data_IF_257312772862
#
_entry.id   IF_257312772862
#
_cell.length_a   1.000
_cell.length_b   1.000
_cell.length_c   1.000
_cell.angle_alpha   90.00
_cell.angle_beta   90.00
_cell.angle_gamma   90.00
#
_symmetry.space_group_name_H-M   'P 1'
#
loop_
_entity.id
_entity.type
_entity.pdbx_description
1 polymer ?
#
# COMPACT_ATOMS: atom_id res chain seq x y z
N UNK A 1 11.27 -11.58 -13.96
CA UNK A 1 9.98 -11.59 -13.22
C UNK A 1 8.76 -11.83 -11.63
N UNK A 2 9.29 -11.62 -10.74
CA UNK A 2 8.88 -12.06 -9.10
C UNK A 2 7.47 -13.18 -9.52
N UNK A 3 7.19 -14.30 -9.43
CA UNK A 3 5.79 -14.51 -8.73
C UNK A 3 5.66 -14.08 -6.97
N UNK A 4 4.02 -12.72 -7.24
CA UNK A 4 3.84 -12.46 -6.27
C UNK A 4 3.16 -13.55 -5.00
N UNK A 5 2.77 -14.42 -6.32
CA UNK A 5 2.40 -15.45 -5.03
C UNK A 5 2.91 -16.29 -4.30
N UNK A 6 4.42 -16.61 -5.20
CA UNK A 6 5.50 -17.30 -4.42
C UNK A 6 5.92 -15.97 -2.96
N UNK A 7 5.93 -15.18 -3.30
CA UNK A 7 6.85 -14.02 -2.45
C UNK A 7 5.82 -14.17 -1.15
N UNK A 8 4.63 -13.57 -1.01
CA UNK A 8 3.70 -13.87 -0.25
C UNK A 8 3.43 -15.35 0.54
N UNK A 9 3.83 -16.20 -0.30
CA UNK A 9 3.20 -17.95 0.56
C UNK A 9 4.67 -17.90 1.38
N UNK A 10 5.51 -17.78 0.90
CA UNK A 10 7.26 -17.79 1.55
C UNK A 10 7.63 -16.61 2.89
N UNK A 11 6.57 -16.07 3.22
CA UNK A 11 7.29 -14.57 3.78
C UNK A 11 5.57 -14.54 4.45
N UNK A 12 5.94 -15.47 5.85
CA UNK A 12 4.76 -15.21 6.85
C UNK A 12 4.42 -13.56 7.19
N UNK A 13 5.27 -12.62 7.07
CA UNK A 13 4.73 -11.17 7.94
C UNK A 13 5.24 -10.27 7.10
N UNK A 14 5.36 -9.91 5.97
CA UNK A 14 6.05 -8.64 5.43
C UNK A 14 5.44 -7.29 5.50
N UNK A 15 3.75 -7.25 6.41
CA UNK A 15 3.47 -6.40 7.01
C UNK A 15 2.34 -5.81 6.74
N UNK A 16 2.48 -4.44 5.52
CA UNK A 16 1.60 -3.59 4.55
C UNK A 16 2.59 -3.64 3.78
N UNK A 17 1.50 -4.24 2.47
CA UNK A 17 1.91 -4.06 1.19
C UNK A 17 1.27 -3.42 0.15
N UNK A 18 1.95 -2.49 -0.70
CA UNK A 18 1.57 -1.94 -1.78
C UNK A 18 2.15 -2.71 -3.45
N UNK A 19 0.96 -2.81 -3.98
CA UNK A 19 1.54 -3.55 -5.39
C UNK A 19 0.66 -2.39 -6.57
N UNK A 20 1.28 -1.36 -7.67
CA UNK A 20 0.85 -0.42 -8.51
C UNK A 20 1.21 -1.35 -9.80
N UNK A 21 0.86 -1.58 -10.92
CA UNK A 21 1.44 -1.50 -11.84
C UNK A 21 0.02 -1.13 -13.20
N UNK A 22 0.21 -2.16 -14.49
CA UNK A 22 -0.76 -2.13 -15.67
C UNK A 22 -1.04 -3.41 -15.96
N UNK A 23 -1.91 -3.75 -16.07
CA UNK A 23 -2.19 -4.71 -16.52
C UNK A 23 -2.20 -5.49 -17.54
N UNK A 24 -2.14 -6.91 -18.02
CA UNK A 24 -1.49 -7.56 -19.10
C UNK A 24 -1.67 -7.15 -20.81
N UNK A 25 -3.63 -6.62 -20.88
CA UNK A 25 -3.55 -6.10 -21.96
C UNK A 25 -3.44 -4.28 -22.03
N UNK A 26 -2.40 -4.24 -21.12
CA UNK A 26 -2.33 -2.62 -20.80
C UNK A 26 -3.80 -1.44 -20.59
N UNK A 27 -4.69 -2.20 -20.54
CA UNK A 27 -6.31 -1.46 -20.49
C UNK A 27 -6.04 -0.66 -19.00
N UNK A 28 -5.88 -1.46 -18.09
CA UNK A 28 -6.17 -1.10 -16.89
C UNK A 28 -4.92 -0.50 -15.64
N UNK A 29 -4.89 0.63 -15.29
CA UNK A 29 -4.19 1.02 -14.21
C UNK A 29 -4.17 0.12 -12.69
N UNK A 30 -3.63 -0.45 -12.19
CA UNK A 30 -3.88 -1.43 -11.35
C UNK A 30 -3.26 -0.90 -9.58
N UNK A 31 -4.19 -1.03 -8.98
CA UNK A 31 -3.48 -0.87 -7.66
C UNK A 31 -4.03 -2.18 -6.35
N UNK A 32 -3.47 -2.63 -5.41
CA UNK A 32 -3.59 -3.17 -4.38
C UNK A 32 -2.52 -3.08 -3.14
N UNK A 33 -3.56 -2.52 -2.48
CA UNK A 33 -3.09 -3.01 -0.43
C UNK A 33 -3.25 -3.44 0.25
N UNK A 34 -2.53 -4.31 1.02
CA UNK A 34 -3.25 -5.10 2.03
C UNK A 34 -2.17 -4.92 3.45
N UNK A 35 -3.03 -5.07 4.37
CA UNK A 35 -2.36 -4.90 5.71
C UNK A 35 -2.45 -6.40 6.72
N UNK A 36 -1.63 -6.74 7.20
CA UNK A 36 -1.40 -7.96 8.68
C UNK A 36 -1.17 -7.52 9.77
N UNK A 37 -1.10 -8.01 10.77
CA UNK A 37 -1.75 -7.73 12.16
C UNK A 37 -0.79 -8.86 12.62
N UNK A 38 -0.14 -8.89 14.34
CA UNK A 38 0.61 -9.57 14.64
C UNK A 38 -0.59 -9.22 15.96
N UNK A 39 -0.39 -7.99 16.51
CA UNK A 39 -1.31 -7.68 17.95
C UNK A 39 -2.48 -7.90 18.19
N UNK A 40 -3.31 -8.48 18.91
CA UNK A 40 -4.92 -8.26 18.69
C UNK A 40 -5.49 -7.14 18.18
N UNK A 41 -5.07 -5.46 18.95
CA UNK A 41 -5.04 -4.35 18.56
C UNK A 41 -4.21 -3.87 16.84
N UNK A 42 -3.75 -4.71 16.54
CA UNK A 42 -3.35 -4.06 14.63
C UNK A 42 -4.23 -5.51 13.54
N UNK A 43 -4.66 -6.44 14.50
CA UNK A 43 -6.14 -7.17 13.77
C UNK A 43 -6.92 -6.75 13.97
N UNK A 44 -7.45 -6.01 14.72
CA UNK A 44 -9.11 -5.63 15.18
C UNK A 44 -9.38 -4.71 14.32
N UNK A 45 -9.43 -4.33 12.81
CA UNK A 45 -9.08 -3.61 12.08
C UNK A 45 -10.23 -4.32 10.74
N UNK A 46 -11.01 -3.61 10.12
CA UNK A 46 -11.77 -3.40 8.82
C UNK A 46 -10.97 -2.55 7.86
N UNK A 47 -11.53 -2.68 6.13
CA UNK A 47 -11.93 -1.78 5.81
C UNK A 47 -12.69 -1.31 5.04
N UNK A 48 -13.33 -0.19 4.90
CA UNK A 48 -14.36 0.25 4.58
C UNK A 48 -14.44 1.44 3.47
N UNK A 49 -15.38 1.68 2.56
CA UNK A 49 -15.43 2.26 1.63
C UNK A 49 -15.76 3.55 2.05
N UNK A 50 -14.88 4.82 1.55
CA UNK A 50 -15.18 6.51 1.93
C UNK A 50 -14.93 7.28 0.96
N UNK A 51 -15.83 7.81 0.05
CA UNK A 51 -16.02 8.21 -1.31
C UNK A 51 -15.36 7.50 -1.98
N UNK A 52 -14.30 7.88 -2.65
CA UNK A 52 -13.33 7.49 -3.73
C UNK A 52 -12.14 6.52 -3.41
N UNK A 53 -12.32 6.61 -1.73
CA UNK A 53 -10.82 6.21 -1.25
C UNK A 53 -11.58 5.19 -0.73
N UNK A 54 -11.19 4.71 0.61
CA UNK A 54 -11.10 3.60 1.55
C UNK A 54 -10.81 4.09 3.00
N UNK A 55 -11.21 3.56 3.96
CA UNK A 55 -10.81 3.57 4.60
C UNK A 55 -10.27 2.43 6.17
N UNK A 56 -9.47 2.44 7.38
CA UNK A 56 -9.27 1.87 8.34
C UNK A 56 -10.14 2.05 9.29
N UNK A 57 -11.04 1.26 9.73
CA UNK A 57 -12.39 1.11 11.00
C UNK A 57 -11.64 -0.25 11.94
N UNK A 58 -11.87 -0.09 13.25
CA UNK A 58 -11.86 -0.94 14.10
C UNK A 58 -13.17 -2.07 13.95
N UNK A 59 -12.81 -3.20 13.66
CA UNK A 59 -13.97 -4.00 14.01
C UNK A 59 -14.74 -4.22 15.33
N UNK A 60 -14.11 -4.14 16.20
CA UNK A 60 -14.75 -4.34 17.75
C UNK A 60 -14.26 -3.19 18.30
N UNK A 61 -15.22 -1.80 18.25
CA UNK A 61 -14.66 -0.46 19.02
C UNK A 61 -14.35 -0.76 20.57
N UNK A 62 -14.79 -1.65 20.82
CA UNK A 62 -14.81 -2.00 22.65
C UNK A 62 -13.20 -2.29 22.62
N UNK A 63 -12.61 -3.32 21.74
CA UNK A 63 -11.07 -3.25 21.92
C UNK A 63 -10.24 -2.44 21.49
N UNK A 64 -10.77 -1.00 20.99
CA UNK A 64 -9.34 -0.32 20.26
C UNK A 64 -8.59 -0.12 21.63
N UNK A 65 -7.47 0.16 21.57
CA UNK A 65 -6.41 0.70 22.87
C UNK A 65 -5.91 2.38 22.05
N UNK A 66 -5.37 2.05 21.00
CA UNK A 66 -4.62 3.24 20.34
C UNK A 66 -5.02 3.60 18.81
N UNK A 67 -6.08 4.34 18.51
CA UNK A 67 -6.25 4.54 16.99
C UNK A 67 -5.52 5.16 15.86
N UNK A 68 -4.03 5.62 17.20
CA UNK A 68 -3.10 7.10 16.31
C UNK A 68 -2.30 6.05 14.71
N UNK A 69 -2.32 4.71 15.22
CA UNK A 69 -1.64 3.99 14.25
C UNK A 69 -2.07 2.82 13.20
N UNK A 70 -2.94 2.63 13.85
CA UNK A 70 -4.69 1.91 12.91
C UNK A 70 -5.48 2.86 12.27
N UNK A 71 -5.74 3.32 12.12
CA UNK A 71 -7.05 4.31 11.86
C UNK A 71 -6.60 5.73 11.00
N UNK A 72 -6.59 5.00 9.96
CA UNK A 72 -6.30 6.10 9.16
C UNK A 72 -7.05 6.19 7.15
N UNK A 73 -7.16 6.80 6.66
CA UNK A 73 -7.36 6.80 4.72
C UNK A 73 -6.31 5.98 4.31
N UNK A 74 -6.27 4.85 3.75
CA UNK A 74 -5.06 4.25 3.03
C UNK A 74 -4.77 4.64 1.54
N UNK A 75 -6.11 4.63 1.41
CA UNK A 75 -6.92 5.47 -0.24
C UNK A 75 -7.85 6.33 -0.11
N UNK A 76 -6.90 8.06 -1.17
CA UNK A 76 -7.67 9.10 -1.62
C UNK A 76 -7.48 9.18 -2.40
N UNK A 77 -8.38 9.72 -3.33
CA UNK A 77 -8.39 10.01 -4.33
C UNK A 77 -8.34 11.89 -4.82
N UNK A 78 -7.28 12.32 -5.17
CA UNK A 78 -7.41 13.82 -6.12
C UNK A 78 -7.41 14.11 -7.03
N UNK A 79 -8.83 14.67 -7.77
CA UNK A 79 -8.43 14.59 -9.42
C UNK A 79 -8.43 13.14 -9.78
N UNK A 80 -7.35 12.90 -11.05
CA UNK A 80 -7.20 11.51 -11.82
C UNK A 80 -5.96 11.14 -10.95
N UNK A 81 -5.61 11.58 -9.47
CA UNK A 81 -4.34 10.59 -8.56
C UNK A 81 -4.92 9.86 -7.61
N UNK A 82 -4.77 8.42 -7.62
CA UNK A 82 -4.90 7.56 -6.37
C UNK A 82 -3.78 7.50 -5.81
N UNK A 83 -3.74 8.26 -4.54
CA UNK A 83 -2.74 7.88 -3.47
C UNK A 83 -2.50 6.46 -2.24
N UNK A 84 -2.37 5.81 -2.46
CA UNK A 84 -1.97 4.39 -1.77
C UNK A 84 -1.25 4.66 -0.49
N UNK A 85 -1.67 4.62 0.46
CA UNK A 85 0.03 4.00 1.89
C UNK A 85 -0.36 3.62 3.40
N UNK A 86 0.20 3.10 4.06
CA UNK A 86 -0.12 2.12 5.05
C UNK A 86 0.10 2.82 6.21
N UNK A 87 -0.31 4.29 6.13
CA UNK A 87 -0.14 5.38 7.10
C UNK A 87 -1.32 6.68 6.95
N UNK A 88 -0.99 7.50 8.43
CA UNK A 88 -2.00 8.95 7.79
C UNK A 88 -0.97 9.69 7.08
N UNK A 89 0.14 9.25 6.51
CA UNK A 89 0.69 9.97 5.64
C UNK A 89 -0.34 10.16 4.10
N UNK A 90 -1.12 9.43 3.81
CA UNK A 90 -2.06 9.86 3.03
C UNK A 90 -2.74 10.76 2.63
N UNK A 91 -3.23 11.56 4.08
CA UNK A 91 -3.75 12.94 4.26
C UNK A 91 -3.09 13.76 3.56
N UNK A 92 -1.51 13.74 4.87
CA UNK A 92 0.38 14.54 4.02
C UNK A 92 0.10 14.76 2.65
N UNK A 93 0.04 13.79 1.88
CA UNK A 93 0.45 13.52 0.55
C UNK A 93 -0.82 14.58 -0.32
N UNK A 94 -2.38 13.86 0.35
CA UNK A 94 -3.51 14.28 -0.51
C UNK A 94 -3.49 16.20 -0.01
N UNK A 95 -3.16 16.84 0.92
CA UNK A 95 -3.32 17.77 1.12
C UNK A 95 -1.87 18.57 0.93
N UNK A 96 -0.70 18.30 0.69
CA UNK A 96 0.32 18.87 0.27
C UNK A 96 0.46 18.73 -1.25
N UNK A 97 -0.31 18.16 -2.73
CA UNK A 97 -0.71 17.73 -4.06
C UNK A 97 -1.91 18.93 -3.64
N UNK A 98 -2.66 19.24 -2.99
CA UNK A 98 -3.51 20.18 -2.98
C UNK A 98 -3.41 21.43 -2.86
N UNK A 99 -2.33 21.61 -2.80
CA UNK A 99 -1.24 22.86 -2.68
C UNK A 99 -0.36 22.74 -3.60
N UNK A 100 0.01 21.59 -4.47
CA UNK A 100 0.64 22.24 -5.40
C UNK A 100 1.59 22.01 -5.06
N UNK A 101 2.04 21.11 -4.38
CA UNK A 101 3.65 20.25 -3.94
C UNK A 101 3.66 19.05 -4.92
N UNK A 102 4.71 18.09 -4.93
CA UNK A 102 5.17 16.99 -5.16
C UNK A 102 4.69 16.00 -4.70
N UNK A 103 5.08 15.06 -4.74
CA UNK A 103 4.17 14.03 -4.25
C UNK A 103 5.77 13.75 -2.90
N UNK A 104 6.90 14.17 -3.60
CA UNK A 104 8.11 13.71 -2.75
C UNK A 104 8.09 15.13 -1.44
N UNK A 105 8.16 16.40 -1.86
CA UNK A 105 7.62 17.67 -1.48
C UNK A 105 6.89 17.35 -0.71
N UNK A 106 5.34 16.48 0.01
CA UNK A 106 4.05 16.49 0.40
C UNK A 106 4.90 15.56 1.37
N UNK A 107 5.74 14.14 1.21
CA UNK A 107 6.63 13.35 2.37
C UNK A 107 7.77 14.34 3.11
N UNK A 108 7.77 15.31 3.07
CA UNK A 108 8.99 16.40 3.44
C UNK A 108 9.06 16.00 5.00
N UNK A 109 8.05 16.14 5.30
CA UNK A 109 7.48 16.39 6.78
C UNK A 109 7.27 15.50 7.85
N UNK A 110 6.83 14.10 7.35
CA UNK A 110 6.91 12.51 7.63
C UNK A 110 8.27 12.00 7.47
N UNK A 111 8.43 11.22 8.75
CA UNK A 111 9.24 10.31 8.87
C UNK A 111 8.90 8.73 9.40
N UNK A 112 9.18 7.49 9.31
CA UNK A 112 8.92 6.20 9.65
C UNK A 112 7.79 6.49 10.66
N UNK A 113 7.14 5.23 11.26
CA UNK A 113 6.48 5.33 11.99
C UNK A 113 7.00 5.64 13.61
N UNK A 114 6.62 6.14 14.93
CA UNK A 114 7.41 6.25 16.18
C UNK A 114 7.27 5.00 16.98
N UNK A 115 7.01 3.62 16.34
CA UNK A 115 7.05 2.69 17.12
C UNK A 115 8.28 1.44 17.44
N UNK A 116 8.67 2.58 17.98
CA UNK A 116 10.38 1.36 18.28
C UNK A 116 9.73 0.19 19.45
N UNK A 117 10.48 -0.62 19.04
CA UNK A 117 11.83 -1.09 18.22
C UNK A 117 11.97 -0.98 16.98
N UNK A 118 11.02 -1.26 16.02
CA UNK A 118 10.56 -1.27 14.71
C UNK A 118 10.38 -0.12 13.74
N UNK A 119 9.98 0.74 14.35
CA UNK A 119 10.66 1.74 13.46
C UNK A 119 9.76 1.65 11.86
N UNK A 120 8.69 1.29 11.97
CA UNK A 120 7.38 1.07 11.00
C UNK A 120 7.60 1.36 9.70
N UNK A 121 8.56 1.37 8.59
CA UNK A 121 8.37 2.11 7.16
C UNK A 121 7.16 2.37 6.99
N UNK A 122 7.16 3.89 6.55
CA UNK A 122 6.08 4.60 6.02
C UNK A 122 6.43 4.46 4.27
N UNK A 123 5.13 3.50 3.39
CA UNK A 123 5.17 2.88 2.24
C UNK A 123 4.51 4.06 1.73
N UNK A 124 4.55 4.68 0.38
CA UNK A 124 3.62 5.46 0.03
C UNK A 124 3.44 5.09 -1.93
N UNK A 125 2.15 5.01 -2.43
CA UNK A 125 2.30 4.74 -3.87
C UNK A 125 1.21 5.73 -3.78
N UNK A 126 1.74 6.43 -5.48
CA UNK A 126 1.03 7.50 -6.23
C UNK A 126 0.52 6.86 -7.63
N UNK A 127 -0.52 6.76 -7.96
CA UNK A 127 -0.99 6.76 -9.32
C UNK A 127 -1.38 8.36 -10.24
N UNK A 128 -1.13 8.23 -11.55
CA UNK A 128 -1.83 9.81 -12.38
C UNK A 128 -2.38 9.18 -13.60
N UNK A 129 -3.26 9.45 -13.81
CA UNK A 129 -3.94 8.99 -15.18
C UNK A 129 -4.31 10.23 -15.43
N UNK A 130 -4.22 10.38 -16.72
CA UNK A 130 -4.59 11.29 -17.17
C UNK A 130 -4.56 11.37 -19.09
N UNK A 131 -5.70 11.84 -19.81
CA UNK A 131 -5.68 11.50 -21.23
C UNK A 131 -4.83 10.10 -22.01
N UNK A 132 -5.66 9.01 -21.32
CA UNK A 132 -4.86 7.64 -21.75
C UNK A 132 -3.69 7.48 -21.17
N UNK A 133 -2.68 8.37 -20.44
CA UNK A 133 -1.62 8.49 -20.13
C UNK A 133 -1.49 7.65 -18.68
N UNK A 134 -0.55 6.79 -18.63
CA UNK A 134 -0.56 5.93 -17.03
C UNK A 134 0.88 6.21 -16.54
N UNK A 135 1.34 6.91 -14.99
CA UNK A 135 2.22 7.13 -14.32
C UNK A 135 2.30 6.74 -13.06
N UNK A 136 3.51 6.54 -12.13
CA UNK A 136 3.01 5.82 -11.16
C UNK A 136 4.85 6.66 -10.27
N UNK A 137 4.24 6.56 -9.25
CA UNK A 137 5.86 6.37 -8.31
C UNK A 137 5.24 5.74 -6.72
N UNK A 138 6.47 5.32 -6.38
CA UNK A 138 6.27 4.75 -4.91
C UNK A 138 7.39 5.15 -3.75
N UNK A 139 7.33 5.29 -2.47
CA UNK A 139 8.21 5.79 -1.62
C UNK A 139 8.43 4.47 -0.64
N UNK A 140 9.09 5.19 0.20
CA UNK A 140 9.40 4.61 1.65
C UNK A 140 10.37 5.31 1.95
N UNK A 141 9.97 5.54 3.09
CA UNK A 141 10.32 6.74 4.51
C UNK A 141 10.56 5.68 5.64
N UNK A 142 12.33 5.28 5.99
CA UNK A 142 12.63 3.96 7.17
C UNK A 142 13.65 4.47 7.95
N UNK A 143 14.17 3.98 9.00
CA UNK A 143 15.21 4.23 10.03
C UNK A 143 16.41 3.49 9.62
N UNK A 144 17.30 3.95 9.67
CA UNK A 144 18.60 3.46 9.22
C UNK A 144 19.08 2.93 10.29
N UNK A 145 19.12 1.36 9.89
CA UNK A 145 19.66 0.26 10.38
C UNK A 145 18.64 0.26 12.22
N UNK A 146 17.71 0.76 12.05
CA UNK A 146 16.74 1.01 13.21
C UNK A 146 17.28 2.19 14.06
N UNK A 147 17.88 3.15 13.55
CA UNK A 147 18.59 4.60 14.43
C UNK A 147 17.20 5.44 14.14
N UNK A 148 16.79 5.94 15.67
CA UNK A 148 15.58 6.82 15.57
C UNK A 148 15.79 7.93 15.08
N UNK A 149 17.12 8.80 15.08
CA UNK A 149 17.67 9.90 14.64
C UNK A 149 17.96 9.79 13.19
N UNK A 150 17.58 8.61 12.31
CA UNK A 150 18.42 9.33 10.91
C UNK A 150 17.20 8.18 10.23
N UNK A 151 16.57 9.25 9.59
CA UNK A 151 15.98 8.89 8.34
C UNK A 151 15.84 8.95 7.20
N UNK A 152 15.92 7.90 6.29
CA UNK A 152 16.61 7.30 4.98
C UNK A 152 14.53 7.07 4.20
N UNK A 153 14.83 8.16 2.89
CA UNK A 153 13.92 8.48 1.84
C UNK A 153 14.18 7.96 0.85
N UNK A 154 13.85 7.28 -0.02
CA UNK A 154 13.39 6.78 -1.34
C UNK A 154 12.59 6.88 -2.42
N UNK A 155 12.12 7.50 -3.10
CA UNK A 155 11.34 7.15 -3.92
C UNK A 155 11.45 6.85 -5.83
N UNK A 156 10.70 5.99 -6.43
CA UNK A 156 10.92 5.25 -7.38
C UNK A 156 9.81 6.14 -8.38
N UNK A 157 10.27 6.50 -9.20
CA UNK A 157 9.09 7.09 -10.44
C UNK A 157 9.20 6.08 -11.75
N UNK A 158 7.91 5.84 -12.12
CA UNK A 158 7.73 4.74 -13.22
C UNK A 158 6.87 5.82 -14.68
N UNK A 159 7.39 6.05 -15.32
CA UNK A 159 6.91 7.12 -16.41
C UNK A 159 5.93 6.62 -17.23
N UNK A 160 6.35 5.23 -17.95
CA UNK A 160 5.87 4.00 -18.91
C UNK A 160 5.53 2.71 -17.95
N UNK A 161 4.65 2.71 -17.84
CA UNK A 161 4.64 1.41 -17.07
C UNK A 161 4.81 0.32 -18.15
N UNK A 162 5.01 -0.94 -18.34
CA UNK A 162 4.95 -1.78 -19.35
C UNK A 162 4.00 -2.79 -18.85
N UNK A 163 3.00 -3.27 -19.87
CA UNK A 163 1.77 -4.23 -19.64
C UNK A 163 2.21 -5.40 -18.97
N UNK A 164 1.97 -5.97 -18.54
CA UNK A 164 1.80 -6.80 -17.47
C UNK A 164 2.55 -6.97 -16.65
N UNK A 165 3.43 -5.77 -16.28
CA UNK A 165 4.37 -5.14 -15.17
C UNK A 165 3.44 -4.59 -14.05
N UNK A 166 3.78 -4.48 -12.66
CA UNK A 166 4.03 -3.70 -11.60
C UNK A 166 5.05 -3.80 -10.66
N UNK A 167 5.32 -2.84 -9.69
CA UNK A 167 6.20 -3.37 -8.59
C UNK A 167 5.28 -3.18 -7.41
N UNK A 168 6.37 -4.05 -6.57
CA UNK A 168 5.41 -4.53 -4.67
C UNK A 168 6.78 -4.00 -3.55
N UNK A 169 6.00 -3.39 -2.95
CA UNK A 169 6.65 -2.73 -1.85
C UNK A 169 5.80 -3.00 -0.81
N UNK A 170 6.70 -3.25 0.26
CA UNK A 170 6.06 -4.11 1.75
C UNK A 170 6.98 -3.13 2.68
N UNK A 171 6.49 -3.42 4.17
CA UNK A 171 7.29 -2.78 5.06
C UNK A 171 8.39 -3.28 5.65
N UNK A 172 8.21 -4.69 5.61
CA UNK A 172 9.38 -5.89 6.46
C UNK A 172 9.49 -7.02 5.47
N UNK A 173 11.06 -6.56 5.74
CA UNK A 173 11.60 -8.03 4.61
C UNK A 173 11.11 -9.52 5.20
N UNK A 174 10.83 -10.11 6.61
CA UNK A 174 10.42 -10.78 7.06
C UNK A 174 9.99 -10.74 8.31
N UNK A 175 9.22 -11.95 8.48
CA UNK A 175 8.93 -12.12 10.20
C UNK A 175 10.02 -11.93 11.38
N UNK A 176 10.01 -10.83 12.31
CA UNK A 176 11.35 -10.85 12.70
C UNK A 176 10.75 -10.24 14.47
N UNK A 177 11.95 -9.67 15.40
CA UNK A 177 11.74 -9.05 16.45
C UNK A 177 13.36 -8.24 17.26
N UNK A 178 13.67 -7.22 16.71
CA UNK A 178 12.80 -6.43 15.82
C UNK A 178 12.15 -6.69 14.41
N UNK A 179 11.34 -6.26 13.73
CA UNK A 179 11.09 -6.41 12.50
C UNK A 179 11.95 -5.81 11.71
N UNK A 180 12.62 -6.75 10.71
CA UNK A 180 13.43 -5.68 9.74
C UNK A 180 12.85 -5.51 8.52
N UNK A 181 13.30 -3.61 8.77
CA UNK A 181 12.86 -2.91 7.38
C UNK A 181 13.07 -3.28 6.04
N UNK A 182 11.85 -2.98 4.97
CA UNK A 182 12.28 -3.53 3.52
C UNK A 182 13.40 -2.83 3.64
N UNK A 183 14.09 -3.86 2.65
CA UNK A 183 15.38 -3.47 1.69
C UNK A 183 15.47 -3.37 0.06
N UNK A 184 16.04 -2.38 -0.68
CA UNK A 184 16.35 -2.62 -2.31
C UNK A 184 15.39 -1.83 -3.10
N UNK A 185 14.59 -1.82 -4.11
CA UNK A 185 13.99 -1.56 -4.66
C UNK A 185 12.55 -1.84 -4.37
N UNK A 186 11.36 -1.75 -5.26
CA UNK A 186 10.38 -2.38 -5.62
C UNK A 186 10.22 -3.20 -6.35
N UNK A 187 10.12 -4.52 -5.71
CA UNK A 187 9.89 -5.82 -6.71
C UNK A 187 9.43 -5.87 -7.90
N UNK A 188 9.92 -6.30 -9.03
CA UNK A 188 9.43 -6.19 -10.09
C UNK A 188 7.95 -7.69 -10.03
N UNK A 189 6.98 -7.18 -10.22
CA UNK A 189 6.10 -8.28 -10.15
C UNK A 189 4.99 -8.69 -11.12
N UNK A 190 4.08 -9.26 -11.78
CA UNK A 190 3.77 -9.50 -12.80
C UNK A 190 2.15 -9.17 -12.07
N UNK A 191 0.85 -8.31 -13.58
CA UNK A 191 -0.03 -8.15 -13.37
C UNK A 191 -0.97 -8.78 -14.45
N UNK A 192 -2.07 -9.81 -13.48
CA UNK A 192 -2.85 -9.99 -14.64
C UNK A 192 -3.83 -9.00 -15.19
N UNK A 193 -4.96 -9.36 -16.11
CA UNK A 193 -5.93 -8.84 -16.34
C UNK A 193 -7.45 -8.99 -15.69
N UNK A 194 -7.07 -10.29 -14.82
CA UNK A 194 -8.88 -10.52 -14.19
C UNK A 194 -8.75 -10.11 -12.63
N UNK A 195 -9.15 -8.83 -12.23
CA UNK A 195 -9.43 -8.17 -10.77
C UNK A 195 -9.48 -9.20 -9.99
N UNK A 196 -10.68 -10.36 -10.06
CA UNK A 196 -10.94 -11.25 -9.29
C UNK A 196 -10.12 -12.25 -8.67
N UNK A 197 -9.81 -12.94 -10.15
CA UNK A 197 -8.17 -13.62 -10.12
C UNK A 197 -7.19 -12.97 -8.83
N UNK A 198 -7.13 -12.16 -9.46
CA UNK A 198 -6.17 -11.30 -8.83
C UNK A 198 -6.36 -10.88 -7.27
N UNK A 199 -7.10 -10.32 -6.92
CA UNK A 199 -7.90 -10.69 -5.51
C UNK A 199 -7.74 -11.96 -4.80
N UNK A 200 -8.05 -12.60 -5.64
CA UNK A 200 -8.20 -14.37 -5.32
C UNK A 200 -6.82 -14.32 -4.36
N UNK A 201 -5.67 -14.57 -5.49
CA UNK A 201 -4.32 -14.98 -5.04
C UNK A 201 -3.85 -13.93 -4.23
N UNK A 202 -3.86 -13.18 -3.99
CA UNK A 202 -3.21 -12.02 -2.99
C UNK A 202 -4.03 -12.61 -1.98
N UNK A 203 -5.20 -12.54 -2.05
CA UNK A 203 -5.74 -13.08 -0.52
C UNK A 203 -5.27 -14.18 0.05
N UNK A 204 -5.13 -15.34 -0.72
CA UNK A 204 -5.18 -16.62 -0.70
C UNK A 204 -3.64 -16.58 0.22
N UNK A 205 -2.32 -16.04 -0.81
CA UNK A 205 -1.53 -16.38 -0.41
C UNK A 205 -0.71 -15.19 0.81
N UNK A 206 -1.49 -14.53 1.41
CA UNK A 206 -1.37 -14.05 2.79
C UNK A 206 -1.39 -14.93 3.66
N UNK A 207 -0.31 -14.74 4.51
CA UNK A 207 -0.58 -15.90 6.26
C UNK A 207 -1.92 -15.42 6.76
N UNK A 208 -2.45 -16.75 6.82
CA UNK A 208 -3.48 -17.20 7.72
C UNK A 208 -4.29 -16.13 8.85
N UNK A 209 -3.12 -16.79 9.55
CA UNK A 209 -3.06 -15.90 10.92
C UNK A 209 -2.88 -14.39 11.04
N UNK A 210 -1.98 -13.83 10.11
CA UNK A 210 -1.53 -12.28 9.61
C UNK A 210 -2.49 -11.72 9.21
N UNK A 211 -3.33 -12.02 8.11
CA UNK A 211 -3.64 -11.18 7.19
C UNK A 211 -4.92 -10.43 7.94
N UNK A 212 -5.34 -9.10 7.64
CA UNK A 212 -6.57 -8.66 8.39
C UNK A 212 -7.42 -8.08 7.06
N UNK A 213 -6.93 -7.15 5.96
CA UNK A 213 -7.84 -7.06 5.32
C UNK A 213 -7.37 -6.40 3.94
N UNK A 214 -7.23 -6.63 2.51
CA UNK A 214 -6.95 -6.21 1.19
C UNK A 214 -7.93 -5.65 0.27
N UNK A 215 -7.43 -4.30 -0.01
CA UNK A 215 -8.24 -3.80 -0.99
C UNK A 215 -7.38 -3.88 -2.66
N UNK A 216 -8.32 -4.24 -3.40
CA UNK A 216 -7.66 -4.03 -4.92
C UNK A 216 -8.47 -3.35 -5.65
N UNK A 217 -7.98 -2.15 -6.96
CA UNK A 217 -8.65 -1.53 -7.57
C UNK A 217 -7.96 -1.58 -9.18
N UNK A 218 -8.96 -1.47 -10.26
CA UNK A 218 -8.67 -1.51 -11.65
C UNK A 218 -9.02 -0.11 -12.11
N UNK A 219 -8.11 0.24 -12.63
CA UNK A 219 -8.93 1.68 -13.42
C UNK A 219 -8.84 2.02 -14.78
N UNK A 220 -9.49 1.86 -15.89
CA UNK A 220 -9.71 2.18 -16.95
C UNK A 220 -8.87 3.33 -17.35
N UNK A 221 -7.81 3.03 -17.91
CA UNK A 221 -6.91 4.07 -18.47
C UNK A 221 -7.28 5.35 -19.26
N UNK A 222 -7.91 4.76 -20.32
CA UNK A 222 -8.81 6.01 -21.10
C UNK A 222 -10.00 6.70 -20.74
N UNK A 223 -10.77 5.95 -19.73
CA UNK A 223 -12.11 6.27 -19.25
C UNK A 223 -12.26 6.90 -17.80
N UNK A 224 -10.99 6.58 -17.04
CA UNK A 224 -10.67 7.14 -15.40
C UNK A 224 -12.12 6.41 -14.39
N UNK A 225 -12.47 5.27 -15.49
CA UNK A 225 -13.63 4.05 -14.25
C UNK A 225 -13.23 3.34 -13.81
N UNK A 226 -13.30 3.26 -12.75
CA UNK A 226 -12.95 1.90 -11.40
C UNK A 226 -13.52 1.27 -10.98
N UNK A 227 -13.10 -0.28 -10.88
CA UNK A 227 -13.79 -1.10 -9.98
C UNK A 227 -12.99 -1.11 -8.80
N UNK A 228 -13.70 -1.31 -7.48
CA UNK A 228 -13.04 -1.86 -6.42
C UNK A 228 -13.24 -3.18 -5.98
N UNK A 229 -12.28 -3.76 -4.93
CA UNK A 229 -12.74 -4.99 -4.38
C UNK A 229 -12.00 -4.44 -2.79
N UNK A 230 -12.63 -4.98 -2.03
CA UNK A 230 -12.55 -5.14 -0.51
C UNK A 230 -12.95 -6.56 0.07
N UNK A 231 -11.49 -7.04 0.82
CA UNK A 231 -11.77 -8.05 1.33
C UNK A 231 -11.15 -8.30 3.14
N UNK A 232 -12.05 -8.47 4.20
CA UNK A 232 -11.68 -8.55 5.04
C UNK A 232 -11.94 -9.72 6.04
N UNK A 233 -10.97 -9.95 7.20
CA UNK A 233 -10.96 -11.45 8.29
C UNK A 233 -11.86 -11.07 8.78
N UNK A 234 -12.16 -10.19 9.38
CA UNK A 234 -13.04 -9.65 10.49
C UNK A 234 -14.47 -9.24 9.88
N UNK A 235 -15.19 -9.78 9.13
CA UNK A 235 -16.88 -9.50 8.84
C UNK A 235 -17.88 -10.83 8.89
#
# INVERSE_FOLDING_TARGET
MLQLEQELKSNAYPGRGIVIGRSANGKYAVTAYFIMGRSSNSRNRVFVAEGEGIRTQAFDPSKLEDPSLIIYAPVRVLGNKTIVTNGDQTDTIYEGMDKQLTFEQSLRSREFEPDGPNYTPRISGIMHIENGKYNYAMSILKSDNGNPDSCLRFTYAYENPLPGEGRFIHTYMHDGNPLPSFQGEPKLVEIPDDMDAFTDMLWNSLNEDNKVSLFVRFIDIETGKYETKIVNKNM
#
